data_IF_672697875322
#
_entry.id   IF_672697875322
#
_cell.length_a   1.000
_cell.length_b   1.000
_cell.length_c   1.000
_cell.angle_alpha   90.00
_cell.angle_beta   90.00
_cell.angle_gamma   90.00
#
_symmetry.space_group_name_H-M   'P 1'
#
loop_
_entity.id
_entity.type
_entity.pdbx_description
1 polymer ?
#
# COMPACT_ATOMS: atom_id res chain seq x y z
N UNK A 1 3.96 30.94 -20.92
CA UNK A 1 4.17 30.25 -19.87
C UNK A 1 4.23 29.01 -20.29
N UNK A 2 4.76 27.67 -19.89
CA UNK A 2 4.41 26.64 -20.53
C UNK A 2 3.34 25.57 -19.18
N UNK A 3 2.19 25.42 -19.87
CA UNK A 3 1.11 24.91 -18.98
C UNK A 3 2.05 23.75 -18.76
N UNK A 4 1.43 23.27 -17.19
CA UNK A 4 1.93 22.30 -15.82
C UNK A 4 1.47 21.01 -17.13
N UNK A 5 2.20 19.89 -17.24
CA UNK A 5 1.59 18.80 -17.28
C UNK A 5 0.59 18.05 -16.89
N UNK A 6 -0.38 17.14 -16.41
CA UNK A 6 -1.11 16.29 -15.80
C UNK A 6 0.10 15.98 -14.92
N UNK A 7 0.77 15.12 -15.28
CA UNK A 7 1.83 14.18 -14.12
C UNK A 7 2.21 15.69 -12.84
N UNK A 8 2.45 16.75 -13.57
CA UNK A 8 3.56 17.66 -12.42
C UNK A 8 2.20 18.31 -12.19
N UNK A 9 0.93 18.55 -12.20
CA UNK A 9 -0.41 18.50 -11.40
C UNK A 9 -0.63 17.76 -10.09
N UNK A 10 -0.54 16.83 -10.73
CA UNK A 10 -0.60 15.77 -9.55
C UNK A 10 0.34 15.61 -8.27
N UNK A 11 1.68 15.70 -9.02
CA UNK A 11 2.84 15.71 -8.17
C UNK A 11 2.60 16.96 -7.45
N UNK A 12 2.41 18.26 -8.19
CA UNK A 12 2.47 19.66 -7.13
C UNK A 12 1.02 18.91 -6.02
N UNK A 13 0.02 18.22 -6.47
CA UNK A 13 -1.21 18.58 -5.26
C UNK A 13 -0.18 17.57 -4.38
N UNK A 14 -0.06 16.54 -4.17
CA UNK A 14 0.59 15.37 -3.81
C UNK A 14 1.66 16.13 -2.94
N UNK A 15 2.86 16.71 -3.51
CA UNK A 15 3.67 17.23 -2.65
C UNK A 15 2.89 18.74 -1.20
N UNK A 16 1.86 19.47 -2.12
CA UNK A 16 1.16 20.38 -1.39
C UNK A 16 1.05 19.66 -0.34
N UNK A 17 -0.60 18.42 -0.20
CA UNK A 17 -0.38 17.74 0.76
C UNK A 17 0.22 16.95 1.86
N UNK A 18 1.48 16.84 1.18
CA UNK A 18 2.52 16.02 2.25
C UNK A 18 2.98 17.08 3.05
N UNK A 19 3.69 18.62 2.88
CA UNK A 19 3.70 19.68 3.30
C UNK A 19 2.77 20.23 4.42
N UNK A 20 1.80 20.30 4.25
CA UNK A 20 0.50 20.24 4.97
C UNK A 20 0.27 19.88 6.27
N UNK A 21 0.26 18.26 5.57
CA UNK A 21 0.62 17.35 7.00
C UNK A 21 1.42 17.61 8.07
N UNK A 22 2.77 17.57 7.44
CA UNK A 22 4.16 17.66 8.41
C UNK A 22 3.89 19.18 8.95
N UNK A 23 3.34 20.14 8.48
CA UNK A 23 3.17 21.67 8.92
C UNK A 23 2.27 21.28 10.04
N UNK A 24 1.29 20.59 10.05
CA UNK A 24 0.27 21.41 10.81
C UNK A 24 -0.31 20.11 12.00
N UNK A 25 0.13 18.80 11.69
CA UNK A 25 -0.24 17.51 12.04
C UNK A 25 0.89 17.33 13.29
N UNK A 26 0.51 17.40 14.69
CA UNK A 26 1.47 16.85 15.41
C UNK A 26 2.84 15.88 15.86
N UNK A 27 2.21 14.50 15.00
CA UNK A 27 2.94 13.57 15.04
C UNK A 27 2.77 12.92 13.83
N UNK A 28 2.97 12.62 12.37
CA UNK A 28 2.40 12.24 11.33
C UNK A 28 3.33 11.35 10.78
N UNK A 29 3.03 9.83 10.18
CA UNK A 29 3.73 9.06 9.91
C UNK A 29 3.63 8.47 8.41
N UNK A 30 4.65 8.24 7.64
CA UNK A 30 4.28 7.57 6.61
C UNK A 30 4.32 6.27 6.24
N UNK A 31 3.40 5.36 6.00
CA UNK A 31 3.09 3.95 5.81
C UNK A 31 3.67 3.61 4.29
N UNK A 32 5.02 2.80 5.13
CA UNK A 32 5.61 1.91 4.00
C UNK A 32 5.39 0.47 3.56
N UNK A 33 4.05 -0.01 2.42
CA UNK A 33 3.94 -1.17 2.37
C UNK A 33 4.83 -2.03 1.23
N UNK A 34 5.67 -1.13 0.85
CA UNK A 34 6.48 -1.58 -0.48
C UNK A 34 5.71 -1.82 -1.76
N UNK A 35 5.30 -1.66 -2.00
CA UNK A 35 4.42 -1.28 -3.14
C UNK A 35 4.94 -0.41 -4.09
N UNK A 36 4.28 -0.68 -4.84
CA UNK A 36 4.43 0.85 -6.52
C UNK A 36 4.28 1.86 -5.73
N UNK A 37 2.95 1.99 -4.99
CA UNK A 37 2.17 3.54 -4.79
C UNK A 37 3.02 4.33 -3.77
N UNK A 38 3.29 2.97 -2.39
CA UNK A 38 4.27 3.70 -1.33
C UNK A 38 5.88 4.25 -1.91
N UNK A 39 6.09 3.42 -2.95
CA UNK A 39 7.16 3.81 -3.37
C UNK A 39 7.38 5.31 -4.28
N UNK A 40 6.14 5.59 -4.67
CA UNK A 40 5.90 7.25 -5.27
C UNK A 40 5.74 7.79 -4.32
N UNK A 41 4.83 7.82 -3.20
CA UNK A 41 5.04 8.32 -1.74
C UNK A 41 6.47 8.75 -1.43
N UNK A 42 7.06 7.31 -1.26
CA UNK A 42 8.68 7.54 -0.64
C UNK A 42 9.41 8.33 -1.34
N UNK A 43 9.28 8.80 -3.02
CA UNK A 43 9.49 9.68 -3.81
C UNK A 43 8.95 11.24 -3.68
N UNK A 44 7.74 11.61 -3.17
CA UNK A 44 7.06 12.29 -3.78
C UNK A 44 7.58 13.02 -2.03
N UNK A 45 7.22 12.38 -1.44
CA UNK A 45 8.22 12.97 0.26
C UNK A 45 9.80 13.43 0.30
N UNK A 46 10.27 12.70 0.08
CA UNK A 46 11.87 13.10 -0.56
C UNK A 46 12.04 14.16 -1.01
N UNK A 47 11.04 14.68 -2.50
CA UNK A 47 10.96 15.97 -3.02
C UNK A 47 10.25 16.78 -3.09
N UNK A 48 9.15 16.63 -1.61
CA UNK A 48 8.74 17.58 -0.82
C UNK A 48 9.66 18.33 0.00
N UNK A 49 10.79 17.68 0.57
CA UNK A 49 11.37 18.46 1.53
C UNK A 49 13.41 18.48 1.00
N UNK A 50 12.94 18.06 -0.12
CA UNK A 50 14.58 18.38 -0.96
C UNK A 50 15.13 19.91 -0.53
N UNK A 51 16.99 20.23 -0.06
CA UNK A 51 17.80 18.81 0.37
C UNK A 51 17.30 17.92 1.44
N UNK A 52 17.12 18.38 2.41
CA UNK A 52 16.71 17.85 3.60
C UNK A 52 16.14 16.55 3.54
N UNK A 53 15.55 15.81 4.58
CA UNK A 53 14.94 14.58 4.36
C UNK A 53 13.30 14.99 5.31
N UNK A 54 12.35 14.11 4.88
CA UNK A 54 10.90 14.25 5.45
C UNK A 54 11.10 14.31 7.08
N UNK A 55 10.25 15.17 7.41
CA UNK A 55 10.44 15.08 8.79
C UNK A 55 9.87 14.10 10.23
N UNK A 56 9.36 13.31 9.31
CA UNK A 56 8.66 12.18 10.46
C UNK A 56 9.04 10.86 9.51
N UNK A 57 9.17 9.74 10.35
CA UNK A 57 9.81 8.54 10.10
C UNK A 57 8.48 7.66 9.10
N UNK A 58 9.10 6.52 8.58
CA UNK A 58 8.46 5.55 7.60
C UNK A 58 7.87 4.42 8.85
N UNK A 59 6.88 4.23 8.89
CA UNK A 59 6.02 2.81 9.04
C UNK A 59 5.90 1.61 8.63
N UNK A 60 6.44 0.43 8.51
CA UNK A 60 6.52 -0.81 8.05
C UNK A 60 5.19 -1.73 8.92
N UNK A 61 4.00 -2.56 8.64
CA UNK A 61 3.92 -3.20 9.57
C UNK A 61 4.31 -4.49 8.68
N UNK A 62 4.88 -5.42 9.21
CA UNK A 62 5.40 -6.75 9.12
C UNK A 62 4.57 -7.77 9.51
N UNK A 63 3.86 -8.15 8.35
CA UNK A 63 3.34 -9.50 8.81
C UNK A 63 3.43 -10.91 8.89
N UNK A 64 4.93 -10.99 8.83
CA UNK A 64 5.28 -12.01 9.05
C UNK A 64 5.49 -12.74 7.99
N UNK A 65 4.99 -12.75 6.65
CA UNK A 65 4.35 -13.18 5.41
C UNK A 65 4.52 -12.15 4.23
N UNK A 66 5.94 -11.53 4.18
CA UNK A 66 6.07 -10.45 3.22
C UNK A 66 6.97 -11.95 2.53
N UNK A 67 7.01 -11.71 1.06
CA UNK A 67 7.66 -11.56 -0.05
C UNK A 67 9.56 -11.72 0.37
N UNK A 68 10.37 -12.46 0.42
CA UNK A 68 11.57 -12.23 0.67
C UNK A 68 12.20 -11.00 -0.20
N UNK A 69 11.88 -10.92 -1.48
CA UNK A 69 12.35 -9.88 -2.38
C UNK A 69 11.97 -8.36 -1.50
N UNK A 70 10.69 -8.32 -1.33
CA UNK A 70 10.30 -6.90 -0.52
C UNK A 70 10.66 -6.40 0.30
N UNK A 71 11.12 -7.12 1.74
CA UNK A 71 12.33 -7.57 2.42
C UNK A 71 13.10 -6.85 2.75
N UNK A 72 13.96 -6.98 1.43
CA UNK A 72 15.67 -6.86 1.19
C UNK A 72 15.34 -5.61 0.19
N UNK A 73 14.42 -5.64 -0.60
CA UNK A 73 14.14 -3.91 -1.23
C UNK A 73 13.62 -2.48 -0.28
N UNK A 74 13.06 -2.85 0.43
CA UNK A 74 12.73 -1.73 1.89
C UNK A 74 13.89 -1.72 2.70
N UNK A 75 14.54 -2.75 2.90
CA UNK A 75 16.12 -2.66 4.00
C UNK A 75 17.39 -1.54 2.49
N UNK A 76 17.27 -2.05 1.57
CA UNK A 76 18.08 -1.21 0.97
C UNK A 76 17.72 0.07 0.50
N UNK A 77 16.27 0.43 0.06
CA UNK A 77 15.78 1.90 -0.15
C UNK A 77 15.77 2.58 1.27
N UNK A 78 15.43 1.90 2.42
CA UNK A 78 15.66 2.77 3.72
C UNK A 78 17.37 3.19 4.20
N UNK A 79 18.25 2.47 3.84
CA UNK A 79 19.76 2.40 3.69
C UNK A 79 20.36 3.54 2.27
N UNK A 80 19.67 3.59 1.74
CA UNK A 80 20.00 4.31 0.12
C UNK A 80 19.97 5.86 0.65
N UNK A 81 18.71 6.29 0.88
CA UNK A 81 18.27 7.27 1.78
C UNK A 81 18.12 7.93 2.99
N UNK A 82 18.82 6.86 3.81
CA UNK A 82 19.43 6.83 5.26
C UNK A 82 18.04 7.57 5.72
N UNK A 83 16.64 7.15 5.61
CA UNK A 83 15.60 7.12 6.43
C UNK A 83 15.23 5.99 7.45
N UNK A 84 14.47 6.63 8.28
CA UNK A 84 13.84 6.16 9.63
C UNK A 84 13.17 5.24 9.44
N UNK A 85 12.94 3.93 9.59
CA UNK A 85 11.97 2.88 9.61
C UNK A 85 11.81 2.08 10.56
N UNK A 86 10.40 2.28 11.21
CA UNK A 86 9.85 1.73 12.31
C UNK A 86 9.21 0.28 11.38
N UNK A 87 9.98 -0.60 12.26
CA UNK A 87 9.16 -1.96 11.76
C UNK A 87 8.24 -2.28 13.14
N UNK A 88 6.84 -2.92 12.53
CA UNK A 88 5.98 -3.04 13.53
C UNK A 88 5.17 -4.25 13.38
N UNK A 89 5.28 -5.37 14.26
CA UNK A 89 5.28 -6.78 14.49
C UNK A 89 3.62 -7.08 15.34
N UNK A 90 2.96 -7.58 14.83
CA UNK A 90 1.88 -8.10 16.56
C UNK A 90 2.31 -9.20 17.00
N UNK A 91 2.96 -8.56 18.23
CA UNK A 91 3.30 -9.87 18.81
C UNK A 91 2.95 -10.81 19.30
N UNK A 92 1.47 -10.74 19.89
CA UNK A 92 0.68 -11.53 20.36
C UNK A 92 0.30 -12.42 18.86
N UNK A 93 0.03 -11.88 18.47
CA UNK A 93 -0.37 -12.99 16.53
C UNK A 93 0.73 -13.68 16.57
N UNK A 94 1.99 -13.59 16.75
CA UNK A 94 3.20 -14.51 15.98
C UNK A 94 3.20 -15.59 17.62
N UNK A 95 3.09 -15.28 18.33
CA UNK A 95 2.68 -15.91 19.65
C UNK A 95 1.64 -17.23 19.92
N UNK A 96 0.77 -16.73 18.65
CA UNK A 96 -0.72 -17.32 19.17
C UNK A 96 -0.44 -18.27 17.42
N UNK A 97 0.81 -18.38 16.98
CA UNK A 97 1.06 -18.56 15.81
C UNK A 97 -0.37 -18.30 14.31
N UNK A 98 -0.23 -17.32 14.53
CA UNK A 98 -1.38 -17.05 13.11
C UNK A 98 -0.33 -16.99 12.19
N UNK A 99 -1.04 -17.27 11.03
CA UNK A 99 -0.96 -17.83 9.70
C UNK A 99 -1.76 -17.51 8.78
N UNK A 100 -1.78 -17.85 7.29
CA UNK A 100 -2.71 -16.95 6.18
C UNK A 100 -2.87 -18.45 5.90
N UNK A 101 -2.10 -19.85 6.04
CA UNK A 101 -2.76 -20.82 5.73
C UNK A 101 -4.36 -21.23 6.80
N UNK A 102 -3.95 -21.09 8.07
CA UNK A 102 -4.54 -21.59 9.33
C UNK A 102 -5.82 -21.09 9.99
N UNK A 103 -5.46 -19.10 9.33
CA UNK A 103 -6.86 -18.02 10.40
C UNK A 103 -7.52 -17.49 8.68
N UNK A 104 -6.99 -18.02 7.48
CA UNK A 104 -7.57 -17.38 6.02
C UNK A 104 -7.53 -15.64 6.31
N UNK A 105 -9.19 -15.53 6.14
CA UNK A 105 -9.14 -13.59 6.09
C UNK A 105 -8.84 -12.96 7.58
N UNK A 106 -9.10 -13.59 8.78
CA UNK A 106 -8.22 -13.46 10.03
C UNK A 106 -7.13 -13.08 10.28
N UNK A 107 -6.19 -14.11 9.64
CA UNK A 107 -4.72 -13.38 9.62
C UNK A 107 -4.25 -12.07 9.24
N UNK A 108 -5.45 -11.22 7.78
CA UNK A 108 -4.72 -9.59 7.28
C UNK A 108 -5.88 -9.22 8.65
N UNK A 109 -6.81 -9.40 9.28
CA UNK A 109 -6.94 -8.72 10.37
C UNK A 109 -6.24 -8.36 11.34
N UNK A 110 -5.67 -9.96 11.99
CA UNK A 110 -4.86 -9.81 13.04
C UNK A 110 -3.43 -9.41 13.07
N UNK A 111 -2.65 -9.43 11.69
CA UNK A 111 -1.38 -9.14 11.59
C UNK A 111 -1.21 -8.19 10.81
N UNK A 112 -2.34 -7.49 10.41
CA UNK A 112 -1.88 -6.07 9.28
C UNK A 112 -2.97 -5.24 10.33
N UNK A 113 -4.16 -5.16 10.15
CA UNK A 113 -5.19 -3.69 10.87
C UNK A 113 -5.18 -4.03 12.07
N UNK A 114 -5.18 -4.53 12.77
CA UNK A 114 -4.78 -4.64 14.82
C UNK A 114 -3.20 -4.50 14.78
N UNK A 115 -2.55 -4.73 14.10
CA UNK A 115 -0.75 -4.52 14.04
C UNK A 115 -0.85 -2.99 13.75
N UNK A 116 -1.36 -2.23 12.98
CA UNK A 116 -1.51 -1.03 12.25
C UNK A 116 -1.72 -0.10 13.70
N UNK A 117 -3.33 -0.59 14.03
CA UNK A 117 -3.74 -0.11 15.28
C UNK A 117 -2.62 0.36 16.62
N UNK A 118 -2.12 -1.06 17.07
CA UNK A 118 -1.66 -1.00 17.67
C UNK A 118 -0.22 0.02 17.61
N UNK A 119 0.25 -0.09 16.38
CA UNK A 119 1.81 0.36 15.66
C UNK A 119 1.20 2.15 16.19
N UNK A 120 0.13 2.55 15.59
CA UNK A 120 -0.63 3.89 15.42
C UNK A 120 -0.62 4.67 16.92
N UNK A 121 -1.37 3.77 17.92
CA UNK A 121 -1.22 3.61 19.46
C UNK A 121 -0.28 4.16 20.43
N UNK A 122 0.96 3.30 20.17
CA UNK A 122 1.86 2.79 20.92
C UNK A 122 2.98 4.24 20.54
N UNK A 123 3.05 4.52 19.51
CA UNK A 123 3.84 5.99 18.90
C UNK A 123 3.16 7.03 19.18
N UNK A 124 1.57 7.06 19.73
CA UNK A 124 1.38 8.53 19.07
C UNK A 124 0.94 9.25 17.99
N UNK A 125 0.81 8.27 17.36
CA UNK A 125 0.85 9.06 15.94
C UNK A 125 -0.75 9.09 15.37
N UNK A 126 -0.79 10.72 15.02
CA UNK A 126 -1.84 11.38 15.13
C UNK A 126 -2.46 11.52 13.21
N UNK A 127 -1.15 11.93 12.50
CA UNK A 127 -1.47 11.72 11.22
C UNK A 127 -0.57 10.32 10.34
N UNK A 128 -1.38 9.74 9.47
CA UNK A 128 -0.93 8.45 8.62
C UNK A 128 -0.83 8.47 6.89
N UNK A 129 0.05 9.08 6.38
CA UNK A 129 0.34 9.07 5.08
C UNK A 129 0.01 7.45 4.43
N UNK A 130 -1.26 7.40 3.76
CA UNK A 130 -1.37 6.21 3.22
C UNK A 130 -1.35 6.25 1.29
N UNK A 131 -1.14 5.16 0.44
CA UNK A 131 -1.25 5.37 -0.78
C UNK A 131 -2.29 4.46 -1.57
N UNK A 132 -3.21 4.77 -0.93
CA UNK A 132 -4.64 4.48 -1.60
C UNK A 132 -4.83 5.48 -2.51
N UNK A 133 -5.18 4.86 -3.80
CA UNK A 133 -6.09 5.48 -5.26
C UNK A 133 -7.71 5.63 -5.10
N UNK A 134 -8.70 6.38 -5.48
CA UNK A 134 -10.14 6.42 -5.93
C UNK A 134 -10.14 5.38 -7.18
N UNK A 135 -8.81 5.31 -7.69
CA UNK A 135 -8.94 4.40 -8.58
C UNK A 135 -9.27 2.79 -8.27
N UNK A 136 -8.59 2.75 -7.26
CA UNK A 136 -8.39 1.41 -6.61
C UNK A 136 -9.59 0.44 -6.67
N UNK A 137 -10.74 1.88 -6.05
CA UNK A 137 -12.23 0.08 -5.54
C UNK A 137 -13.05 1.44 -5.26
N UNK A 138 -14.07 1.27 -5.29
CA UNK A 138 -15.51 2.08 -5.26
C UNK A 138 -15.59 2.35 -3.85
N UNK A 139 -15.01 1.57 -2.64
CA UNK A 139 -15.16 2.08 -0.97
C UNK A 139 -13.83 2.97 -1.33
N UNK A 140 -13.00 2.94 -2.18
CA UNK A 140 -11.90 4.41 -2.35
C UNK A 140 -12.24 5.45 -2.59
N UNK A 141 -13.42 5.38 -3.42
CA UNK A 141 -13.72 7.01 -3.90
C UNK A 141 -14.64 7.33 -2.87
N UNK A 142 -15.42 6.93 -2.14
CA UNK A 142 -15.87 7.85 -0.84
C UNK A 142 -15.23 7.91 -0.07
N UNK A 143 -13.98 8.27 -0.10
CA UNK A 143 -13.29 8.32 1.33
C UNK A 143 -12.47 9.70 1.00
N UNK A 144 -12.42 10.32 1.59
CA UNK A 144 -11.81 12.04 1.42
C UNK A 144 -10.21 11.65 1.55
N UNK A 145 -9.44 12.84 1.39
CA UNK A 145 -7.93 12.95 1.05
C UNK A 145 -7.39 13.25 2.34
N UNK A 146 -7.88 13.95 3.49
CA UNK A 146 -8.01 13.98 4.94
C UNK A 146 -9.20 13.19 5.46
N UNK A 147 -9.03 11.85 5.93
CA UNK A 147 -9.95 10.84 6.30
C UNK A 147 -9.97 10.60 7.68
N UNK A 148 -10.76 11.12 8.43
CA UNK A 148 -10.91 11.08 10.03
C UNK A 148 -11.04 9.92 10.65
N UNK A 149 -9.92 9.68 11.27
CA UNK A 149 -10.73 8.69 12.26
C UNK A 149 -11.08 8.81 13.98
N UNK A 150 -11.96 8.27 13.97
CA UNK A 150 -12.39 8.12 15.45
C UNK A 150 -11.43 7.38 16.33
N UNK A 151 -11.78 7.75 17.72
CA UNK A 151 -10.97 6.88 18.87
C UNK A 151 -10.44 5.44 18.96
N UNK A 152 -11.90 4.99 18.36
CA UNK A 152 -11.45 3.56 17.75
C UNK A 152 -10.70 2.81 16.29
N UNK A 153 -10.47 4.07 15.70
CA UNK A 153 -9.38 4.37 14.91
C UNK A 153 -10.53 3.79 13.53
N UNK A 154 -11.83 3.66 13.82
CA UNK A 154 -12.47 3.24 12.58
C UNK A 154 -13.11 4.53 11.94
N UNK A 155 -13.29 4.48 10.42
CA UNK A 155 -13.59 5.30 9.58
C UNK A 155 -15.31 5.44 9.89
N UNK A 156 -15.76 7.13 9.92
CA UNK A 156 -17.52 7.44 9.82
C UNK A 156 -17.42 8.17 8.77
N UNK A 157 -18.07 7.65 7.54
CA UNK A 157 -18.41 8.34 6.20
C UNK A 157 -19.44 9.40 6.49
N UNK A 158 -19.88 9.70 7.76
CA UNK A 158 -20.94 10.79 8.03
C UNK A 158 -20.43 11.97 8.85
N UNK A 159 -19.38 11.73 9.25
CA UNK A 159 -18.49 12.62 10.04
C UNK A 159 -17.18 13.25 9.51
N UNK A 160 -17.08 13.00 8.11
CA UNK A 160 -15.69 13.75 7.29
C UNK A 160 -16.27 14.90 7.25
N UNK A 161 -15.03 15.56 7.09
CA UNK A 161 -14.90 17.07 6.65
C UNK A 161 -15.03 17.32 5.38
N UNK A 162 -15.31 18.37 4.45
CA UNK A 162 -15.63 18.77 2.95
C UNK A 162 -14.53 19.72 2.68
N UNK A 163 -13.67 18.73 1.60
CA UNK A 163 -12.27 19.55 0.62
C UNK A 163 -12.83 19.94 -0.35
N UNK A 164 -13.27 21.88 0.02
CA UNK A 164 -13.89 22.43 -0.89
C UNK A 164 -12.40 23.24 -1.54
N UNK A 165 -12.05 23.59 -2.42
CA UNK A 165 -11.04 24.68 -2.39
C UNK A 165 -9.53 24.12 -2.80
N UNK A 166 -9.60 22.86 -2.36
CA UNK A 166 -8.60 22.21 -2.37
C UNK A 166 -7.87 22.60 -0.16
N UNK A 167 -8.69 22.81 -0.23
CA UNK A 167 -8.97 23.30 1.27
C UNK A 167 -8.55 22.50 2.30
N UNK A 168 -7.92 22.06 3.09
CA UNK A 168 -8.00 20.89 4.36
C UNK A 168 -8.10 21.40 5.59
N UNK A 169 -8.73 20.46 6.64
CA UNK A 169 -9.24 20.62 8.06
C UNK A 169 -8.47 19.56 9.05
N UNK A 170 -7.00 20.24 9.61
CA UNK A 170 -6.49 18.74 9.94
C UNK A 170 -6.45 18.62 11.46
N UNK A 171 -7.61 19.71 11.56
CA UNK A 171 -8.10 19.89 13.87
C UNK A 171 -8.74 18.16 14.04
N UNK A 172 -8.01 17.65 14.73
CA UNK A 172 -8.10 16.09 15.28
C UNK A 172 -8.65 16.54 16.78
N UNK A 173 -9.70 15.87 17.41
CA UNK A 173 -10.10 16.00 18.80
C UNK A 173 -8.76 14.82 19.59
N UNK A 174 -9.08 15.18 21.04
CA UNK A 174 -8.05 13.67 21.74
C UNK A 174 -8.82 12.17 21.35
N UNK A 175 -7.73 11.65 20.78
CA UNK A 175 -7.60 10.15 20.94
C UNK A 175 -8.21 10.43 19.29
N UNK A 176 -8.43 10.90 18.27
CA UNK A 176 -8.99 10.87 17.20
C UNK A 176 -7.65 11.04 16.02
N UNK A 177 -7.56 10.24 15.22
CA UNK A 177 -6.47 9.81 14.08
C UNK A 177 -7.19 10.61 12.73
N UNK A 178 -6.01 10.70 11.88
CA UNK A 178 -5.98 11.03 10.31
C UNK A 178 -5.45 9.85 9.37
N UNK A 179 -5.81 9.47 8.29
CA UNK A 179 -5.49 8.58 7.07
C UNK A 179 -5.26 10.06 6.32
N UNK A 180 -3.92 10.01 5.56
CA UNK A 180 -4.47 11.29 4.39
C UNK A 180 -3.40 10.36 3.21
N UNK A 181 -4.02 10.88 2.09
CA UNK A 181 -4.07 9.70 1.02
C UNK A 181 -3.60 11.18 -0.54
N UNK A 182 -2.30 11.01 -0.06
CA UNK A 182 -1.65 12.40 -1.00
C UNK A 182 -1.63 11.87 -3.01
N UNK A 183 -1.99 10.72 -2.84
CA UNK A 183 -2.28 10.29 -4.63
C UNK A 183 -3.65 9.53 -4.82
N UNK A 184 -4.22 9.83 -3.77
CA UNK A 184 -6.01 9.52 -4.21
C UNK A 184 -6.24 9.77 -5.08
N UNK A 185 -5.96 11.10 -5.90
CA UNK A 185 -6.44 11.29 -7.29
C UNK A 185 -5.59 10.80 -8.67
N UNK A 186 -4.60 10.19 -8.39
CA UNK A 186 -4.05 9.08 -9.63
C UNK A 186 -4.36 8.09 -9.85
N UNK A 187 -4.42 7.39 -11.19
CA UNK A 187 -4.60 6.26 -11.80
C UNK A 187 -3.49 5.75 -11.56
N UNK A 188 -4.00 3.68 -11.72
CA UNK A 188 -2.43 3.08 -11.83
C UNK A 188 -1.71 3.80 -13.35
N UNK A 189 -2.33 3.62 -14.05
CA UNK A 189 -1.56 4.44 -15.57
C UNK A 189 -0.52 5.63 -14.63
N UNK A 190 -0.79 6.47 -14.36
CA UNK A 190 -0.61 7.76 -13.60
C UNK A 190 0.37 7.28 -12.62
N UNK A 191 0.40 6.57 -12.25
CA UNK A 191 1.45 5.72 -10.92
C UNK A 191 2.72 5.02 -11.84
N UNK A 192 2.41 4.15 -12.87
CA UNK A 192 3.59 4.00 -13.54
C UNK A 192 3.99 4.20 -14.44
N UNK A 193 3.73 5.79 -15.21
CA UNK A 193 4.24 6.97 -16.03
C UNK A 193 5.19 7.52 -15.04
N UNK A 194 4.45 7.49 -14.19
CA UNK A 194 5.45 8.54 -12.91
C UNK A 194 6.37 7.70 -12.13
N UNK A 195 6.47 6.69 -12.25
CA UNK A 195 7.89 5.82 -11.94
C UNK A 195 8.84 5.73 -13.17
N UNK A 196 8.63 5.63 -14.66
CA UNK A 196 9.03 5.46 -15.67
C UNK A 196 9.80 7.17 -15.51
N UNK A 197 9.42 8.24 -15.48
CA UNK A 197 9.41 9.42 -15.44
C UNK A 197 10.65 10.02 -14.38
N UNK A 198 10.26 9.42 -13.29
CA UNK A 198 11.18 9.83 -12.42
C UNK A 198 12.23 8.94 -11.81
N UNK A 199 12.30 7.99 -12.47
CA UNK A 199 12.87 6.55 -12.47
C UNK A 199 12.91 6.27 -11.20
N UNK A 200 11.46 5.98 -10.65
CA UNK A 200 11.65 5.79 -9.08
C UNK A 200 12.13 3.78 -9.23
N UNK A 201 12.98 3.70 -7.97
CA UNK A 201 13.46 2.07 -7.80
C UNK A 201 11.94 1.37 -7.42
N UNK A 202 11.34 0.38 -8.06
CA UNK A 202 10.55 -0.61 -7.74
C UNK A 202 10.93 -2.14 -7.13
N UNK A 203 10.45 -2.62 -6.28
CA UNK A 203 10.70 -4.22 -5.96
C UNK A 203 10.62 -5.18 -7.67
N UNK A 204 11.54 -6.12 -7.69
CA UNK A 204 11.39 -6.49 -8.94
C UNK A 204 10.76 -7.56 -9.34
N UNK A 205 9.61 -7.92 -8.30
CA UNK A 205 8.31 -8.53 -8.36
C UNK A 205 7.16 -7.65 -9.25
N UNK A 206 7.54 -6.65 -9.79
CA UNK A 206 6.20 -6.09 -10.45
C UNK A 206 6.73 -6.67 -12.40
N UNK A 207 7.97 -6.89 -12.20
CA UNK A 207 8.78 -7.42 -13.78
C UNK A 207 8.35 -8.98 -13.75
N UNK A 208 8.06 -9.22 -14.94
CA UNK A 208 7.74 -10.36 -15.40
C UNK A 208 9.17 -11.55 -15.17
N UNK A 209 8.87 -12.47 -14.82
CA UNK A 209 10.65 -13.39 -14.45
C UNK A 209 10.16 -15.08 -14.34
N UNK A 210 10.39 -15.70 -14.82
CA UNK A 210 10.25 -17.02 -14.15
C UNK A 210 10.54 -17.37 -13.24
N UNK A 211 9.60 -18.16 -12.41
CA UNK A 211 9.10 -18.46 -10.79
C UNK A 211 8.14 -20.01 -10.69
N UNK A 212 9.06 -20.07 -9.73
CA UNK A 212 8.35 -21.74 -8.66
C UNK A 212 6.72 -20.99 -8.40
N UNK A 213 6.00 -21.59 -8.84
CA UNK A 213 4.40 -21.33 -8.61
C UNK A 213 3.85 -22.86 -8.76
N UNK A 214 2.23 -22.02 -7.92
CA UNK A 214 1.23 -23.79 -7.91
C UNK A 214 -0.27 -22.96 -8.24
N UNK A 215 -0.99 -23.59 -8.89
CA UNK A 215 -2.50 -22.76 -9.02
C UNK A 215 -3.50 -23.69 -8.01
N UNK A 216 -3.74 -22.84 -7.54
CA UNK A 216 -4.73 -22.26 -6.43
C UNK A 216 -5.88 -22.03 -6.73
N UNK A 217 -7.04 -22.31 -6.59
CA UNK A 217 -8.70 -21.83 -6.73
C UNK A 217 -8.58 -20.36 -6.96
N UNK A 218 -8.10 -21.17 -8.80
CA UNK A 218 -7.97 -19.88 -10.22
C UNK A 218 -6.77 -18.46 -10.21
N UNK A 219 -6.06 -18.87 -9.41
CA UNK A 219 -5.29 -18.10 -8.62
C UNK A 219 -3.44 -18.74 -8.86
N UNK A 220 -2.66 -18.04 -9.41
CA UNK A 220 -1.32 -18.23 -9.67
C UNK A 220 -0.23 -17.71 -8.12
N UNK A 221 0.01 -18.79 -7.12
CA UNK A 221 0.63 -18.37 -6.20
C UNK A 221 2.02 -18.86 -6.42
N UNK A 222 2.92 -17.88 -6.39
CA UNK A 222 4.34 -17.88 -5.92
C UNK A 222 4.61 -18.72 -4.75
N UNK A 223 6.21 -19.42 -4.88
CA UNK A 223 6.31 -20.38 -3.82
C UNK A 223 7.68 -19.41 -3.58
N UNK A 224 7.65 -18.90 -2.71
CA UNK A 224 8.60 -18.08 -2.55
C UNK A 224 9.79 -18.73 -1.20
N UNK A 225 9.32 -19.34 -0.45
CA UNK A 225 10.02 -20.09 0.75
C UNK A 225 9.34 -22.05 1.32
N UNK A 226 9.84 -21.99 1.81
CA UNK A 226 9.87 -23.79 2.53
C UNK A 226 8.56 -23.52 3.44
N UNK A 227 7.60 -22.48 3.81
CA UNK A 227 6.50 -22.62 4.44
C UNK A 227 5.47 -23.00 3.81
N UNK A 228 5.36 -22.79 2.72
CA UNK A 228 4.55 -23.15 1.61
C UNK A 228 3.75 -24.19 1.68
N UNK A 229 2.50 -24.38 2.35
CA UNK A 229 1.93 -25.94 2.11
C UNK A 229 0.97 -26.20 1.09
N UNK A 230 1.81 -27.46 0.43
CA UNK A 230 0.95 -28.14 -0.75
C UNK A 230 -0.50 -28.66 -0.21
N UNK A 231 -1.00 -28.16 -0.90
CA UNK A 231 -2.29 -29.07 -1.14
C UNK A 231 -2.36 -30.55 -2.05
N UNK A 232 -3.09 -31.50 -1.89
CA UNK A 232 -3.02 -32.84 -1.62
C UNK A 232 -2.95 -32.40 -3.34
N UNK A 233 -1.97 -33.24 -4.39
CA UNK A 233 -2.18 -33.12 -5.82
C UNK A 233 -1.62 -31.61 -6.71
N UNK A 234 -1.47 -30.96 -5.29
CA UNK A 234 -0.58 -29.78 -6.08
C UNK A 234 0.96 -29.75 -6.57
N UNK A 235 1.02 -29.53 -7.82
CA UNK A 235 2.88 -29.35 -7.94
C UNK A 235 3.28 -28.06 -8.38
N UNK A 236 4.38 -27.71 -7.64
CA UNK A 236 5.15 -26.51 -8.25
C UNK A 236 5.75 -26.79 -9.63
N UNK A 237 5.17 -25.82 -10.46
CA UNK A 237 6.00 -25.66 -11.42
C UNK A 237 6.47 -23.80 -11.47
N UNK A 238 7.17 -23.90 -12.93
CA UNK A 238 7.84 -22.92 -13.15
C UNK A 238 7.18 -21.91 -14.27
N UNK A 239 7.13 -20.35 -14.28
CA UNK A 239 6.11 -19.87 -15.04
C UNK A 239 6.21 -18.38 -14.99
N UNK A 240 6.41 -17.88 -16.43
CA UNK A 240 7.04 -16.34 -16.51
C UNK A 240 5.85 -15.62 -15.60
N UNK A 241 5.99 -15.19 -14.48
CA UNK A 241 4.73 -14.08 -13.96
C UNK A 241 5.36 -13.14 -13.01
N UNK A 242 4.47 -12.40 -13.26
CA UNK A 242 4.85 -10.73 -12.52
C UNK A 242 3.67 -10.45 -11.79
N UNK A 243 3.53 -9.41 -10.39
CA UNK A 243 2.48 -9.13 -9.67
C UNK A 243 1.67 -7.58 -9.92
N UNK A 244 0.64 -7.23 -10.54
CA UNK A 244 -0.13 -5.98 -10.70
C UNK A 244 -0.14 -5.11 -9.27
N UNK A 245 -0.35 -6.08 -8.21
CA UNK A 245 -0.39 -5.17 -6.63
C UNK A 245 0.43 -6.35 -6.02
N UNK A 246 1.14 -5.95 -4.52
CA UNK A 246 2.01 -6.65 -3.86
C UNK A 246 1.16 -6.35 -2.06
N UNK A 247 1.15 -7.77 -1.60
CA UNK A 247 0.23 -7.74 -0.46
C UNK A 247 1.35 -8.86 0.59
N UNK A 248 0.22 -9.91 1.30
CA UNK A 248 1.34 -11.04 2.08
C UNK A 248 1.05 -12.17 1.05
N UNK A 249 2.46 -12.92 1.03
CA UNK A 249 2.49 -14.33 0.60
C UNK A 249 1.74 -15.47 1.42
N UNK A 250 0.97 -15.88 0.89
CA UNK A 250 0.83 -16.02 0.00
C UNK A 250 -0.54 -16.24 -0.65
N UNK A 251 -1.31 -14.86 0.02
CA UNK A 251 -2.44 -14.13 -0.14
C UNK A 251 -2.51 -13.36 -1.56
N UNK A 252 -1.73 -13.23 -2.38
CA UNK A 252 -1.06 -12.42 -3.89
C UNK A 252 -1.05 -13.33 -4.51
N UNK A 253 -1.82 -13.02 -5.66
CA UNK A 253 -1.78 -13.97 -6.87
C UNK A 253 -1.07 -13.24 -7.63
N UNK A 254 -0.14 -13.79 -8.46
CA UNK A 254 0.48 -13.29 -9.65
C UNK A 254 -0.45 -13.47 -11.33
N UNK A 255 0.38 -12.63 -11.90
CA UNK A 255 -0.47 -13.13 -13.34
C UNK A 255 0.76 -13.38 -14.16
N UNK A 256 0.64 -14.43 -15.21
CA UNK A 256 1.46 -14.78 -16.78
C UNK A 256 1.47 -13.48 -17.23
N UNK A 257 2.65 -12.93 -17.65
CA UNK A 257 2.86 -12.37 -18.25
C UNK A 257 4.34 -12.07 -19.01
N UNK A 258 4.60 -11.41 -19.98
CA UNK A 258 5.91 -11.24 -20.64
C UNK A 258 6.82 -9.53 -20.38
N UNK A 259 5.79 -8.83 -19.68
CA UNK A 259 6.22 -7.78 -19.81
C UNK A 259 7.56 -7.24 -18.24
N UNK A 260 8.70 -7.51 -18.89
CA UNK A 260 9.62 -7.82 -17.95
C UNK A 260 10.69 -5.86 -18.25
N UNK A 261 9.70 -5.20 -18.93
CA UNK A 261 10.02 -3.51 -18.82
C UNK A 261 9.06 -2.71 -17.93
N UNK A 262 9.72 -1.42 -18.08
CA UNK A 262 8.32 -0.38 -17.66
C UNK A 262 7.58 -0.10 -18.91
N UNK A 263 8.04 0.30 -19.58
CA UNK A 263 6.97 0.08 -21.30
C UNK A 263 6.31 -1.26 -21.30
N UNK A 264 6.63 -1.88 -21.28
CA UNK A 264 5.77 -3.34 -21.22
C UNK A 264 4.86 -3.29 -20.17
N UNK A 265 5.15 -2.90 -19.19
CA UNK A 265 4.39 -2.69 -18.15
C UNK A 265 2.95 -1.55 -18.50
N UNK A 266 3.58 -1.11 -18.59
CA UNK A 266 2.43 0.32 -18.83
C UNK A 266 1.85 0.28 -20.36
N UNK A 267 2.06 -0.59 -21.38
CA UNK A 267 1.25 -1.53 -22.35
C UNK A 267 0.34 -2.29 -22.05
N UNK A 268 0.65 -3.21 -21.23
CA UNK A 268 -0.31 -4.00 -20.69
C UNK A 268 -1.42 -3.83 -19.80
N UNK A 269 -0.83 -2.51 -18.57
CA UNK A 269 -1.75 -1.52 -17.98
C UNK A 269 -3.05 -0.65 -18.68
N UNK A 270 -2.48 0.02 -19.95
CA UNK A 270 -3.46 0.75 -20.84
C UNK A 270 -4.66 -0.69 -21.33
N UNK A 271 -4.06 -1.58 -21.76
CA UNK A 271 -4.88 -2.80 -22.18
C UNK A 271 -5.89 -3.31 -21.21
N UNK A 272 -5.54 -3.45 -19.94
CA UNK A 272 -6.04 -4.34 -19.14
C UNK A 272 -7.59 -3.65 -18.68
N UNK A 273 -8.19 -4.33 -19.05
CA UNK A 273 -9.92 -4.36 -18.61
C UNK A 273 -10.44 -4.23 -17.51
N UNK A 274 -9.84 -5.07 -16.43
CA UNK A 274 -9.81 -5.45 -15.14
C UNK A 274 -8.82 -4.23 -14.01
N UNK A 275 -9.89 -4.02 -12.51
CA UNK A 275 -8.49 -3.73 -11.42
C UNK A 275 -7.57 -4.23 -11.43
N UNK A 276 -6.52 -3.64 -10.84
CA UNK A 276 -5.38 -4.52 -10.19
C UNK A 276 -5.37 -5.10 -9.27
N UNK A 277 -6.75 -5.05 -8.26
CA UNK A 277 -6.62 -5.51 -7.03
C UNK A 277 -7.43 -7.14 -7.45
N UNK A 278 -8.00 -7.42 -8.74
CA UNK A 278 -8.66 -8.67 -8.91
C UNK A 278 -7.87 -10.00 -9.12
N UNK A 279 -6.41 -9.67 -8.39
CA UNK A 279 -5.60 -11.15 -8.68
C UNK A 279 -5.44 -11.10 -6.76
N UNK A 280 -5.83 -10.28 -5.94
CA UNK A 280 -5.63 -10.62 -4.70
C UNK A 280 -6.68 -11.39 -4.12
N UNK A 281 -6.45 -12.76 -3.93
CA UNK A 281 -7.31 -13.63 -3.36
C UNK A 281 -8.19 -13.45 -2.12
N UNK A 282 -7.85 -12.72 -1.36
CA UNK A 282 -8.64 -11.84 -0.42
C UNK A 282 -10.07 -11.05 -0.80
N UNK A 283 -9.44 -10.14 -1.82
CA UNK A 283 -10.65 -9.34 -2.10
C UNK A 283 -11.69 -10.15 -2.74
N UNK A 284 -11.90 -11.51 -3.36
CA UNK A 284 -13.13 -12.19 -4.11
C UNK A 284 -14.00 -12.23 -3.27
N UNK A 285 -13.82 -11.67 -2.07
CA UNK A 285 -15.27 -11.71 -0.63
C UNK A 285 -16.23 -11.06 -1.20
N UNK A 286 -17.29 -11.07 -0.70
CA UNK A 286 -18.98 -10.46 -0.72
C UNK A 286 -18.83 -9.21 -1.79
N UNK A 287 -19.67 -8.35 -1.81
CA UNK A 287 -19.68 -6.79 -2.27
C UNK A 287 -19.71 -6.58 -1.12
N UNK A 288 -18.96 -5.16 -0.74
CA UNK A 288 -19.11 -4.45 0.15
C UNK A 288 -17.81 -5.20 1.67
N UNK A 289 -17.37 -6.35 1.30
CA UNK A 289 -16.52 -5.93 2.22
C UNK A 289 -15.58 -5.08 2.62
N UNK A 290 -14.58 -4.71 1.88
CA UNK A 290 -13.97 -3.52 2.15
C UNK A 290 -14.07 -2.16 2.56
N UNK A 291 -15.60 -1.80 2.42
CA UNK A 291 -16.20 -0.85 3.26
C UNK A 291 -16.56 -1.27 4.61
N UNK A 292 -16.47 -2.69 5.24
CA UNK A 292 -16.93 -3.24 6.96
C UNK A 292 -15.47 -2.96 7.25
N UNK A 293 -14.38 -3.61 6.26
CA UNK A 293 -13.07 -3.25 6.64
C UNK A 293 -12.38 -1.90 7.09
N UNK A 294 -12.97 -1.22 6.34
CA UNK A 294 -12.52 0.47 6.73
C UNK A 294 -13.61 0.81 7.96
N UNK A 295 -14.41 0.92 8.40
CA UNK A 295 -15.26 0.29 9.72
C UNK A 295 -14.49 0.34 10.56
N UNK A 296 -13.68 -1.16 10.42
CA UNK A 296 -13.19 -1.84 11.31
C UNK A 296 -11.46 -1.24 11.52
N UNK A 297 -11.48 -0.02 10.95
CA UNK A 297 -10.32 0.31 10.80
C UNK A 297 -8.74 0.03 9.93
N UNK A 298 -9.09 -0.71 8.79
CA UNK A 298 -8.22 -1.16 7.86
C UNK A 298 -8.21 0.28 6.96
N UNK A 299 -6.95 0.09 6.02
CA UNK A 299 -6.73 0.91 5.17
C UNK A 299 -6.93 1.12 3.86
#
# INVERSE_FOLDING_TARGET
MCALSHLDKLEAEAIYIIREVAAECEKPVMLYSIGKDSSVMLHLALKAFYPEKPPFPFLHVNTTWKFKEMIRFRDETMKKYGLQLIEYINQEGVKQGVNPFDYGAAYTDIMKTQALKQALNKYGFTAAFCGGRRDEEKSRAKERIFSFRNEAQAWDPKNQRPEMWKLYNTHIHKGESMRVFPISNWTEKDIWQYIKRENIDIVSLYFAKERPCVYRDGNIIMVDDDRMRLKPGEEIMHKKIRFRTLGCYPLTGGIESDADTLDAIIDETLSAVSSERTSRVIDNEAAGSMERRKREGYF
#
